data_IF_092531091851
#
_entry.id   IF_092531091851
#
_cell.length_a   1.000
_cell.length_b   1.000
_cell.length_c   1.000
_cell.angle_alpha   90.00
_cell.angle_beta   90.00
_cell.angle_gamma   90.00
#
_symmetry.space_group_name_H-M   'P 1'
#
loop_
_entity.id
_entity.type
_entity.pdbx_description
1 polymer ?
#
# COMPACT_ATOMS: atom_id res chain seq x y z
N UNK A 1 -7.78 -20.32 14.77
CA UNK A 1 -8.10 -19.07 13.97
C UNK A 1 -6.61 -18.32 14.47
N UNK A 2 -6.01 -17.97 13.41
CA UNK A 2 -5.00 -16.89 13.50
C UNK A 2 -5.69 -15.49 13.52
N UNK A 3 -5.56 -15.05 14.84
CA UNK A 3 -5.48 -13.51 15.10
C UNK A 3 -4.43 -12.49 14.69
N UNK A 4 -5.25 -11.86 13.87
CA UNK A 4 -4.11 -10.83 13.15
C UNK A 4 -3.63 -10.00 14.46
N UNK A 5 -2.51 -9.82 14.79
CA UNK A 5 -2.00 -8.91 15.73
C UNK A 5 -1.72 -7.12 14.56
N UNK A 6 -1.89 -6.89 15.41
CA UNK A 6 -1.95 -4.96 14.72
C UNK A 6 -0.77 -4.53 16.07
N UNK A 7 0.13 -3.52 15.29
CA UNK A 7 1.45 -2.78 16.20
C UNK A 7 1.25 -1.34 16.10
N UNK A 8 1.18 -0.50 16.95
CA UNK A 8 1.41 1.04 16.91
C UNK A 8 2.74 1.16 17.41
N UNK A 9 3.60 1.80 16.88
CA UNK A 9 5.48 1.73 17.81
C UNK A 9 5.39 3.56 17.99
N UNK A 10 4.81 3.77 19.19
CA UNK A 10 5.44 5.29 19.44
C UNK A 10 6.58 5.19 19.82
N UNK A 11 7.70 4.12 20.20
CA UNK A 11 8.73 4.64 20.50
C UNK A 11 9.55 5.17 21.98
N UNK A 12 8.53 5.46 22.86
CA UNK A 12 8.46 5.64 23.91
C UNK A 12 8.90 5.02 25.25
N UNK A 13 9.88 5.56 25.86
CA UNK A 13 10.36 4.62 27.21
C UNK A 13 9.70 5.68 28.43
N UNK A 14 10.43 4.89 29.57
CA UNK A 14 10.53 5.60 31.01
C UNK A 14 9.10 6.35 31.72
N UNK A 15 8.94 7.29 31.83
CA UNK A 15 8.09 8.75 32.08
C UNK A 15 6.94 8.87 30.58
N UNK A 16 7.58 8.82 29.66
CA UNK A 16 6.54 8.84 28.19
C UNK A 16 5.92 7.70 28.07
N UNK A 17 6.47 6.79 28.40
CA UNK A 17 5.52 4.95 28.14
C UNK A 17 4.40 5.52 29.64
N UNK A 18 4.54 5.49 30.48
CA UNK A 18 3.44 5.90 31.33
C UNK A 18 2.66 6.81 31.50
N UNK A 19 2.99 8.29 30.39
CA UNK A 19 2.17 8.78 29.86
C UNK A 19 1.29 8.29 28.80
N UNK A 20 1.74 7.52 28.25
CA UNK A 20 0.99 6.71 27.07
C UNK A 20 0.22 5.79 27.66
N UNK A 21 0.83 4.85 28.61
CA UNK A 21 0.00 4.04 29.02
C UNK A 21 -1.24 4.34 29.88
N UNK A 22 -1.51 6.06 31.24
CA UNK A 22 -2.29 6.53 30.97
C UNK A 22 -3.74 7.18 30.12
N UNK A 23 -2.91 8.07 29.29
CA UNK A 23 -3.89 8.56 27.82
C UNK A 23 -4.71 7.16 27.51
N UNK A 24 -4.00 5.97 27.31
CA UNK A 24 -4.74 4.80 26.19
C UNK A 24 -5.95 4.24 27.44
N UNK A 25 -5.33 4.48 28.76
CA UNK A 25 -6.54 4.02 29.89
C UNK A 25 -7.66 4.59 29.61
N UNK A 26 -7.15 6.28 29.97
CA UNK A 26 -8.20 7.52 30.10
C UNK A 26 -9.20 7.20 28.31
N UNK A 27 -8.97 7.11 27.39
CA UNK A 27 -9.39 7.36 26.29
C UNK A 27 -10.43 6.02 25.43
N UNK A 28 -9.84 4.59 26.34
CA UNK A 28 -10.89 3.63 26.25
C UNK A 28 -11.62 3.41 27.75
N UNK A 29 -11.38 4.58 28.71
CA UNK A 29 -12.16 4.30 29.80
C UNK A 29 -11.99 2.79 31.05
N UNK A 30 -10.88 2.43 30.63
CA UNK A 30 -10.34 1.31 30.88
C UNK A 30 -8.96 1.34 32.03
N UNK A 31 -9.17 0.84 33.14
CA UNK A 31 -7.71 1.37 34.25
C UNK A 31 -6.67 0.22 33.23
N UNK A 32 -5.25 0.99 33.01
CA UNK A 32 -4.39 -0.36 32.87
C UNK A 32 -3.66 -1.09 33.98
N UNK A 33 -3.60 -2.08 33.38
CA UNK A 33 -3.09 -3.12 34.30
C UNK A 33 -2.02 -3.57 34.12
N UNK A 34 -0.73 -3.80 34.87
CA UNK A 34 0.84 -3.90 34.79
C UNK A 34 0.83 -5.23 35.39
N UNK A 35 1.32 -6.15 34.03
CA UNK A 35 1.92 -7.20 33.87
C UNK A 35 2.70 -8.52 34.94
N UNK A 36 3.86 -7.27 35.00
CA UNK A 36 5.05 -7.66 35.52
C UNK A 36 5.85 -8.17 34.93
N UNK A 37 7.32 -8.71 35.32
CA UNK A 37 7.82 -9.70 34.70
C UNK A 37 7.58 -10.77 34.16
N UNK A 38 8.08 -11.86 32.87
CA UNK A 38 9.12 -10.91 32.12
C UNK A 38 8.99 -9.66 30.97
N UNK A 39 8.09 -9.68 30.85
CA UNK A 39 7.19 -8.86 29.87
C UNK A 39 6.92 -7.42 30.11
N UNK A 40 7.20 -6.84 31.62
CA UNK A 40 7.02 -5.55 32.39
C UNK A 40 6.06 -4.23 31.17
N UNK A 41 4.57 -5.36 30.57
CA UNK A 41 3.67 -4.56 29.62
C UNK A 41 2.61 -4.13 30.55
N UNK A 42 2.03 -3.16 30.01
CA UNK A 42 0.47 -2.92 30.88
C UNK A 42 -0.68 -3.46 29.38
N UNK A 43 -1.64 -3.91 30.50
CA UNK A 43 -2.80 -4.52 29.56
C UNK A 43 -3.94 -3.62 29.78
N UNK A 44 -4.07 -2.90 29.11
CA UNK A 44 -5.77 -2.01 28.58
C UNK A 44 -6.69 -2.50 27.93
N UNK A 45 -7.43 -3.14 28.30
CA UNK A 45 -8.83 -4.16 27.65
C UNK A 45 -8.02 -4.96 26.60
N UNK A 46 -8.05 -5.05 25.37
CA UNK A 46 -7.92 -5.72 24.40
C UNK A 46 -6.20 -5.49 23.66
N UNK A 47 -5.79 -3.86 24.68
CA UNK A 47 -4.72 -3.41 24.03
C UNK A 47 -3.34 -3.80 24.79
N UNK A 48 -2.10 -4.02 23.94
CA UNK A 48 -0.97 -4.41 25.21
C UNK A 48 -0.14 -3.19 25.10
N UNK A 49 1.07 -2.42 25.68
CA UNK A 49 1.38 -1.45 25.60
C UNK A 49 3.22 -2.24 26.06
N UNK A 50 4.35 -2.69 25.59
CA UNK A 50 4.95 -3.30 25.79
C UNK A 50 6.08 -2.03 26.27
N UNK A 51 7.33 -2.45 26.40
CA UNK A 51 8.63 -1.57 27.43
C UNK A 51 8.94 -0.61 26.82
N UNK A 52 8.55 -0.73 25.45
CA UNK A 52 9.31 0.34 24.31
C UNK A 52 8.31 1.37 23.47
N UNK A 53 7.19 0.90 23.97
CA UNK A 53 5.76 2.40 24.15
C UNK A 53 5.28 1.59 22.52
N UNK A 54 5.31 0.51 22.17
CA UNK A 54 4.35 -0.13 21.23
C UNK A 54 3.47 -0.59 21.61
N UNK A 55 2.12 -0.34 21.37
CA UNK A 55 0.67 -0.48 21.65
C UNK A 55 0.31 -1.86 20.52
N UNK A 56 -0.10 -2.96 21.46
CA UNK A 56 -0.73 -4.30 20.10
C UNK A 56 -1.96 -4.41 20.27
N UNK A 57 -2.94 -4.78 19.64
CA UNK A 57 -4.42 -5.12 19.72
C UNK A 57 -4.59 -6.19 18.46
N UNK A 58 -5.80 -6.70 18.45
CA UNK A 58 -5.92 -7.75 17.84
C UNK A 58 -7.20 -7.45 17.16
N UNK A 59 -8.10 -8.02 16.26
CA UNK A 59 -9.55 -7.90 15.07
C UNK A 59 -10.03 -8.32 16.25
N UNK A 60 -10.13 -8.32 16.96
CA UNK A 60 -11.57 -8.00 18.50
C UNK A 60 -11.00 -6.92 19.30
N UNK A 61 -10.61 -6.17 18.92
CA UNK A 61 -10.54 -4.20 19.67
C UNK A 61 -11.88 -3.61 18.21
N UNK A 62 -12.77 -2.59 18.66
CA UNK A 62 -13.04 -2.38 18.06
C UNK A 62 -12.95 -0.71 16.86
N UNK A 63 -13.22 -0.76 15.72
CA UNK A 63 -12.66 -0.43 14.77
C UNK A 63 -13.06 1.26 15.26
N UNK A 64 -14.21 1.49 15.79
CA UNK A 64 -14.68 2.90 16.13
C UNK A 64 -13.21 3.05 17.35
N UNK A 65 -13.20 2.17 18.66
CA UNK A 65 -12.11 1.61 19.67
C UNK A 65 -10.74 2.63 19.25
N UNK A 66 -10.17 1.88 18.35
CA UNK A 66 -8.57 1.81 17.38
C UNK A 66 -9.12 3.16 16.71
N UNK A 67 -9.60 3.90 15.93
CA UNK A 67 -9.67 4.96 15.30
C UNK A 67 -9.39 6.50 16.17
N UNK A 68 -10.79 6.44 17.42
CA UNK A 68 -10.55 7.32 18.52
C UNK A 68 -9.16 6.85 19.24
N UNK A 69 -8.27 6.54 19.64
CA UNK A 69 -7.28 6.16 20.08
C UNK A 69 -6.07 7.00 19.33
N UNK A 70 -5.80 6.53 17.78
CA UNK A 70 -5.03 6.93 17.22
C UNK A 70 -5.07 8.43 17.30
N UNK A 71 -6.15 9.03 16.89
CA UNK A 71 -6.91 10.43 17.09
C UNK A 71 -6.49 11.14 18.18
N UNK A 72 -6.82 10.75 19.21
CA UNK A 72 -6.80 11.47 20.70
C UNK A 72 -5.02 11.23 21.24
N UNK A 73 -4.57 10.41 20.97
CA UNK A 73 -2.93 10.12 21.36
C UNK A 73 -1.95 11.04 20.59
N UNK A 74 -2.64 11.12 19.03
CA UNK A 74 -1.82 12.37 18.34
C UNK A 74 -2.42 13.74 18.39
N UNK A 75 -3.52 14.14 19.44
CA UNK A 75 -3.84 15.40 19.76
C UNK A 75 -3.13 15.44 21.21
N UNK A 76 -2.23 14.16 21.90
CA UNK A 76 -1.79 14.37 23.33
C UNK A 76 -0.09 14.63 22.67
N UNK A 77 0.24 14.79 21.38
CA UNK A 77 1.46 14.95 20.62
C UNK A 77 2.40 13.35 21.15
N UNK A 78 1.55 12.25 20.95
CA UNK A 78 2.44 10.93 20.48
C UNK A 78 1.92 10.76 18.52
N UNK A 79 3.33 10.83 17.99
CA UNK A 79 3.33 10.42 16.71
C UNK A 79 3.72 9.13 16.81
N UNK A 80 2.57 8.10 16.38
CA UNK A 80 2.98 6.50 15.54
C UNK A 80 3.52 6.63 14.98
N UNK A 81 5.12 6.01 15.08
CA UNK A 81 5.94 5.82 13.70
C UNK A 81 5.39 4.88 12.88
N UNK A 82 4.64 5.77 11.49
CA UNK A 82 4.75 4.97 10.67
C UNK A 82 4.96 3.87 10.47
N UNK A 83 4.32 2.59 11.45
CA UNK A 83 4.92 1.58 10.55
C UNK A 83 3.66 0.94 9.20
N UNK A 84 4.80 1.08 8.56
CA UNK A 84 3.96 1.10 7.11
C UNK A 84 3.61 -0.26 7.44
N UNK A 85 1.78 0.02 7.55
CA UNK A 85 1.16 -1.30 8.09
C UNK A 85 1.54 -3.08 6.69
N UNK A 86 1.60 -3.47 8.26
CA UNK A 86 2.33 -5.12 7.71
C UNK A 86 1.14 -5.54 6.51
N UNK A 87 1.79 -5.33 5.15
CA UNK A 87 1.40 -5.57 4.49
C UNK A 87 3.37 -6.13 3.83
N UNK A 88 4.48 -6.29 4.62
CA UNK A 88 4.88 -6.48 4.22
C UNK A 88 5.35 -7.37 3.30
N UNK A 89 4.85 -7.48 2.39
CA UNK A 89 5.07 -8.15 0.91
C UNK A 89 5.17 -6.87 -0.61
N UNK A 90 4.50 -5.70 -0.28
CA UNK A 90 4.20 -5.45 -1.83
C UNK A 90 4.82 -4.33 -2.99
N UNK A 91 5.25 -3.52 -2.40
CA UNK A 91 6.37 -2.79 -3.05
C UNK A 91 7.74 -2.85 -3.01
N UNK A 92 8.11 -3.31 -3.70
CA UNK A 92 9.79 -2.47 -3.40
C UNK A 92 10.62 -2.59 -4.82
N UNK A 93 10.03 -2.71 -5.87
CA UNK A 93 10.71 -2.20 -7.37
C UNK A 93 9.46 -1.15 -7.79
N UNK A 94 10.34 0.18 -8.40
CA UNK A 94 10.14 1.01 -8.48
C UNK A 94 10.50 1.62 -10.05
N UNK A 95 9.68 0.90 -11.07
CA UNK A 95 9.91 1.23 -12.31
C UNK A 95 9.49 3.07 -12.69
N UNK A 96 10.77 3.51 -13.09
CA UNK A 96 11.35 4.93 -13.11
C UNK A 96 11.11 5.07 -14.55
N UNK A 97 9.95 6.08 -15.29
CA UNK A 97 10.06 6.29 -16.86
C UNK A 97 10.39 8.00 -16.62
N UNK A 98 11.45 8.32 -18.12
CA UNK A 98 11.71 9.69 -17.77
C UNK A 98 10.49 10.55 -18.77
N UNK A 99 10.16 11.80 -17.69
CA UNK A 99 9.22 12.43 -18.19
C UNK A 99 9.04 13.30 -19.22
N UNK A 100 10.26 13.45 -20.15
CA UNK A 100 10.45 13.50 -21.57
C UNK A 100 9.71 13.33 -22.49
N UNK A 101 8.83 13.84 -23.14
CA UNK A 101 8.04 14.33 -23.84
C UNK A 101 6.05 13.68 -23.35
N UNK A 102 6.12 14.29 -21.90
CA UNK A 102 4.59 13.83 -21.61
C UNK A 102 4.10 15.20 -20.91
N UNK A 103 3.29 15.96 -21.58
CA UNK A 103 2.36 16.99 -21.73
C UNK A 103 1.13 16.56 -20.10
N UNK A 104 1.00 17.76 -19.86
CA UNK A 104 -0.06 17.55 -18.79
C UNK A 104 -1.54 16.73 -19.04
N UNK A 105 -1.56 16.80 -19.97
CA UNK A 105 -3.17 16.08 -20.75
C UNK A 105 -2.49 14.81 -21.44
N UNK A 106 -1.04 14.48 -21.78
CA UNK A 106 -0.84 12.88 -21.86
C UNK A 106 -0.76 12.25 -20.46
N UNK A 107 -0.06 12.99 -18.88
CA UNK A 107 -0.04 12.50 -18.11
C UNK A 107 -1.87 12.25 -17.25
N UNK A 108 -2.62 13.29 -17.72
CA UNK A 108 -3.84 12.51 -17.34
C UNK A 108 -4.82 11.57 -18.47
N UNK A 109 -4.26 11.60 -19.46
CA UNK A 109 -4.78 10.13 -19.99
C UNK A 109 -3.93 9.07 -19.69
N UNK A 110 -2.62 9.19 -19.34
CA UNK A 110 -2.02 8.02 -18.76
C UNK A 110 -2.88 7.47 -17.24
N UNK A 111 -3.14 8.41 -16.19
CA UNK A 111 -4.12 7.95 -15.21
C UNK A 111 -5.47 7.54 -16.03
N UNK A 112 -6.02 7.92 -16.76
CA UNK A 112 -7.44 7.45 -17.25
C UNK A 112 -7.16 6.08 -17.75
N UNK A 113 -5.85 5.36 -18.49
CA UNK A 113 -5.64 4.44 -18.68
C UNK A 113 -5.56 3.07 -18.04
N UNK A 114 -4.87 3.98 -16.49
CA UNK A 114 -4.85 2.66 -15.79
C UNK A 114 -6.15 2.37 -14.72
N UNK A 115 -6.73 3.93 -14.81
CA UNK A 115 -7.86 3.38 -14.01
C UNK A 115 -8.95 2.94 -14.66
N UNK A 116 -8.88 2.98 -15.71
CA UNK A 116 -9.71 1.95 -16.92
C UNK A 116 -9.21 0.56 -16.61
N UNK A 117 -8.37 -0.04 -16.46
CA UNK A 117 -7.97 -1.08 -16.36
C UNK A 117 -7.45 -1.34 -14.84
N UNK A 118 -7.63 -0.61 -13.96
CA UNK A 118 -6.59 -0.81 -12.64
C UNK A 118 -7.31 -2.45 -11.92
N UNK A 119 -8.48 -2.88 -11.83
CA UNK A 119 -9.29 -3.94 -11.81
C UNK A 119 -8.54 -4.86 -12.21
N UNK A 120 -8.46 -5.15 -13.50
CA UNK A 120 -6.89 -5.50 -14.38
C UNK A 120 -5.66 -5.57 -14.00
N UNK A 121 -4.84 -4.38 -13.78
CA UNK A 121 -3.72 -4.42 -13.19
C UNK A 121 -3.65 -5.01 -11.97
N UNK A 122 -4.05 -3.97 -10.61
CA UNK A 122 -4.27 -4.90 -9.72
C UNK A 122 -4.46 -6.66 -9.45
N UNK A 123 -5.19 -7.28 -10.47
CA UNK A 123 -5.37 -8.72 -10.37
C UNK A 123 -4.20 -9.17 -10.58
N UNK A 124 -3.57 -8.53 -11.94
CA UNK A 124 -2.33 -9.62 -12.55
C UNK A 124 -0.97 -8.67 -11.89
N UNK A 125 -1.20 -8.01 -11.01
CA UNK A 125 0.18 -7.78 -10.18
C UNK A 125 0.31 -7.60 -8.94
N UNK A 126 -1.06 -8.29 -8.75
CA UNK A 126 -1.61 -8.50 -6.84
C UNK A 126 -1.66 -7.17 -5.86
N UNK A 127 -1.03 -5.65 -6.87
CA UNK A 127 -1.24 -5.00 -5.82
C UNK A 127 -2.64 -4.29 -5.79
N UNK A 128 -2.17 -3.65 -4.42
CA UNK A 128 -3.35 -3.14 -4.08
C UNK A 128 -4.40 -1.82 -4.53
N UNK A 129 -3.31 -1.16 -4.88
CA UNK A 129 -3.17 0.75 -5.43
C UNK A 129 -2.03 0.05 -6.44
N UNK A 130 -2.55 1.39 -7.64
CA UNK A 130 -1.82 1.92 -8.64
C UNK A 130 -1.45 3.09 -8.82
N UNK A 131 -0.47 3.68 -7.76
CA UNK A 131 -0.21 5.43 -7.66
C UNK A 131 0.82 5.70 -8.88
N UNK A 132 0.21 6.57 -9.33
CA UNK A 132 1.65 7.07 -10.85
C UNK A 132 2.14 8.30 -9.89
N UNK A 133 3.38 8.42 -9.54
CA UNK A 133 3.94 9.19 -8.75
C UNK A 133 4.79 10.42 -9.86
N UNK A 134 4.49 11.72 -9.54
CA UNK A 134 5.04 12.82 -10.57
C UNK A 134 6.47 13.22 -9.93
N UNK A 135 7.70 13.36 -10.31
CA UNK A 135 8.71 14.18 -9.76
C UNK A 135 9.16 15.02 -10.99
N UNK A 136 9.89 15.80 -10.66
CA UNK A 136 10.31 17.14 -11.14
C UNK A 136 10.78 16.65 -12.73
N UNK A 137 11.51 15.44 -12.61
CA UNK A 137 11.90 15.14 -13.47
C UNK A 137 11.61 13.45 -14.43
N UNK A 138 10.61 12.40 -13.49
CA UNK A 138 10.47 11.73 -13.96
C UNK A 138 8.89 10.80 -13.38
N UNK A 139 8.51 9.96 -13.91
CA UNK A 139 7.19 9.44 -13.69
C UNK A 139 7.38 7.95 -12.74
N UNK A 140 7.35 7.73 -11.39
CA UNK A 140 7.50 6.02 -10.27
C UNK A 140 6.04 5.38 -10.27
N UNK A 141 6.88 4.26 -10.88
CA UNK A 141 5.72 3.32 -10.93
C UNK A 141 5.78 2.62 -9.51
N UNK A 142 5.36 2.70 -8.32
CA UNK A 142 5.41 1.74 -7.58
C UNK A 142 4.44 0.65 -7.43
N UNK A 143 4.55 -0.40 -8.34
CA UNK A 143 3.83 -1.11 -8.44
C UNK A 143 3.96 -2.61 -8.33
N UNK A 144 5.03 -3.14 -7.58
CA UNK A 144 5.59 -3.98 -8.03
C UNK A 144 6.37 -5.05 -6.71
N UNK A 145 6.23 -5.65 -6.70
CA UNK A 145 7.08 -6.87 -5.52
C UNK A 145 8.49 -6.62 -5.80
N UNK A 146 9.55 -6.67 -4.55
CA UNK A 146 10.73 -7.35 -4.38
C UNK A 146 10.65 -8.51 -5.16
N UNK A 147 10.48 -9.67 -4.89
CA UNK A 147 10.31 -10.83 -5.07
C UNK A 147 9.96 -11.47 -6.83
N UNK A 148 10.62 -10.53 -7.72
CA UNK A 148 10.25 -10.79 -9.23
C UNK A 148 11.23 -11.31 -9.50
N UNK A 149 11.40 -12.63 -10.64
CA UNK A 149 12.70 -12.90 -11.37
C UNK A 149 13.23 -11.78 -12.41
N UNK A 150 14.23 -11.69 -13.13
CA UNK A 150 14.48 -11.25 -14.32
C UNK A 150 13.73 -11.18 -15.26
N UNK A 151 12.75 -12.34 -15.66
CA UNK A 151 11.54 -12.38 -16.74
C UNK A 151 11.04 -11.56 -16.99
N UNK A 152 10.57 -11.64 -15.37
CA UNK A 152 9.16 -10.77 -15.22
C UNK A 152 9.47 -9.28 -14.81
N UNK A 153 10.23 -8.85 -14.10
CA UNK A 153 11.10 -7.57 -14.12
C UNK A 153 11.07 -6.70 -15.57
N UNK A 154 11.81 -7.66 -16.42
CA UNK A 154 11.35 -6.83 -17.85
C UNK A 154 10.54 -6.86 -18.45
N UNK A 155 9.33 -7.80 -18.31
CA UNK A 155 8.01 -7.55 -18.86
C UNK A 155 7.44 -6.87 -18.01
N UNK A 156 7.29 -6.28 -17.19
CA UNK A 156 6.99 -5.45 -16.15
C UNK A 156 7.41 -3.66 -16.62
N UNK A 157 8.87 -3.96 -17.27
CA UNK A 157 9.70 -2.63 -17.50
C UNK A 157 9.18 -1.79 -19.23
N UNK A 158 8.47 -3.38 -19.56
CA UNK A 158 8.35 -2.93 -21.15
C UNK A 158 6.71 -2.96 -20.87
N UNK A 159 6.27 -3.47 -20.08
CA UNK A 159 4.34 -3.22 -20.02
C UNK A 159 4.65 -1.51 -19.52
N UNK A 160 5.52 -0.95 -18.81
CA UNK A 160 5.64 0.14 -18.33
C UNK A 160 5.61 1.53 -19.39
N UNK A 161 6.88 0.73 -19.63
CA UNK A 161 7.19 1.41 -21.61
C UNK A 161 6.09 1.96 -22.07
N UNK A 162 5.44 0.38 -22.70
CA UNK A 162 4.20 0.74 -23.68
C UNK A 162 2.94 1.30 -23.17
N UNK A 163 2.60 1.09 -21.92
CA UNK A 163 1.92 1.77 -22.03
C UNK A 163 1.64 3.29 -21.33
N UNK A 164 2.54 3.66 -21.00
CA UNK A 164 3.47 5.60 -21.56
C UNK A 164 3.58 6.05 -23.16
N UNK A 165 4.28 4.69 -23.83
CA UNK A 165 3.98 5.24 -25.05
C UNK A 165 2.71 5.39 -25.81
N UNK A 166 1.65 4.33 -25.41
CA UNK A 166 0.28 4.46 -25.63
C UNK A 166 0.01 6.04 -24.82
N UNK A 167 -0.39 6.22 -24.04
CA UNK A 167 -0.62 7.36 -23.33
C UNK A 167 -0.20 8.53 -24.19
N UNK A 168 1.10 8.68 -24.63
CA UNK A 168 1.59 9.65 -25.47
C UNK A 168 0.80 9.73 -26.98
N UNK A 169 1.04 8.62 -27.53
CA UNK A 169 0.14 8.12 -29.10
C UNK A 169 -1.28 8.61 -28.83
N UNK A 170 -2.30 7.89 -27.90
CA UNK A 170 -3.22 8.26 -27.94
C UNK A 170 -4.22 9.44 -27.96
N UNK A 171 -4.99 9.90 -28.38
CA UNK A 171 -5.13 11.16 -28.10
C UNK A 171 -6.48 11.61 -27.47
N UNK A 172 -7.33 10.39 -27.39
CA UNK A 172 -8.39 10.18 -26.37
C UNK A 172 -8.60 9.06 -25.57
N UNK A 173 -8.20 8.94 -24.69
CA UNK A 173 -8.26 7.87 -23.44
C UNK A 173 -9.78 8.27 -22.67
N UNK A 174 -10.65 6.71 -22.65
CA UNK A 174 -11.85 7.13 -21.60
C UNK A 174 -11.47 6.24 -20.13
N UNK A 175 -11.88 6.55 -19.60
CA UNK A 175 -11.75 5.95 -17.96
C UNK A 175 -13.06 4.94 -17.76
N UNK A 176 -13.37 4.39 -18.72
CA UNK A 176 -14.55 3.75 -18.07
C UNK A 176 -14.14 2.40 -18.03
N UNK A 177 -13.98 1.77 -16.29
CA UNK A 177 -14.14 0.94 -15.99
C UNK A 177 -14.88 -0.45 -16.48
N UNK A 178 -14.65 -1.48 -17.62
CA UNK A 178 -15.86 -2.31 -17.58
C UNK A 178 -15.89 -3.79 -16.97
N UNK A 179 -16.79 -4.19 -16.41
CA UNK A 179 -16.56 -4.97 -15.83
C UNK A 179 -16.18 -6.22 -16.99
N UNK A 180 -15.34 -7.06 -16.21
CA UNK A 180 -15.17 -8.44 -17.39
C UNK A 180 -14.91 -9.54 -16.46
N UNK A 181 -16.24 -10.23 -17.39
CA UNK A 181 -16.48 -11.34 -17.25
C UNK A 181 -15.29 -12.66 -16.87
N UNK A 182 -14.13 -12.20 -17.53
CA UNK A 182 -13.30 -13.31 -18.02
C UNK A 182 -11.59 -12.22 -17.67
N UNK A 183 -10.81 -11.89 -16.65
CA UNK A 183 -9.87 -11.19 -16.64
C UNK A 183 -8.89 -11.43 -17.18
N UNK A 184 -8.54 -13.12 -17.34
CA UNK A 184 -7.27 -13.77 -18.19
C UNK A 184 -7.31 -13.11 -19.47
N UNK A 185 -8.64 -13.10 -20.24
CA UNK A 185 -8.85 -12.98 -21.45
C UNK A 185 -8.70 -11.75 -21.83
N UNK A 186 -9.45 -10.92 -20.83
CA UNK A 186 -9.38 -9.60 -21.29
C UNK A 186 -7.92 -8.97 -20.87
N UNK A 187 -7.02 -9.36 -20.36
CA UNK A 187 -5.96 -9.20 -19.84
C UNK A 187 -4.80 -9.22 -21.26
N UNK A 188 -5.33 -10.08 -21.69
CA UNK A 188 -4.48 -10.63 -23.52
C UNK A 188 -5.02 -10.32 -24.00
N UNK A 189 -6.48 -9.62 -24.27
CA UNK A 189 -6.55 -8.58 -25.70
C UNK A 189 -6.37 -6.94 -25.69
N UNK A 190 -5.78 -7.03 -24.35
CA UNK A 190 -5.30 -5.36 -23.61
C UNK A 190 -3.97 -5.49 -23.90
N UNK A 191 -2.78 -6.65 -23.15
CA UNK A 191 -1.95 -6.91 -23.73
C UNK A 191 -1.80 -6.64 -25.19
N UNK A 192 -2.26 -7.57 -26.30
CA UNK A 192 -2.26 -7.31 -27.54
C UNK A 192 -2.63 -5.88 -28.08
N UNK A 193 -3.56 -5.13 -27.75
CA UNK A 193 -3.53 -3.82 -27.90
C UNK A 193 -2.65 -2.63 -27.39
N UNK A 194 -1.63 -3.39 -26.47
CA UNK A 194 -0.33 -2.25 -26.45
C UNK A 194 0.74 -2.72 -26.85
N UNK A 195 0.73 -3.74 -28.01
CA UNK A 195 1.55 -3.85 -28.77
C UNK A 195 2.45 -5.49 -28.62
N UNK A 196 2.22 -6.32 -27.28
CA UNK A 196 2.89 -7.35 -27.23
C UNK A 196 2.43 -8.15 -28.01
N UNK A 197 3.05 -7.92 -29.99
CA UNK A 197 2.70 -8.76 -30.38
C UNK A 197 4.07 -9.61 -30.95
N UNK A 198 4.50 -10.11 -30.50
CA UNK A 198 5.59 -10.90 -30.59
C UNK A 198 5.99 -12.28 -30.91
N UNK A 199 6.70 -13.04 -31.59
CA UNK A 199 7.02 -14.98 -31.74
C UNK A 199 8.15 -15.09 -30.40
N UNK A 200 8.30 -13.78 -30.07
CA UNK A 200 9.51 -13.58 -28.35
C UNK A 200 8.62 -13.88 -26.85
N UNK A 201 6.83 -13.87 -27.32
CA UNK A 201 6.03 -14.14 -26.28
C UNK A 201 5.23 -14.93 -26.19
N UNK A 202 5.82 -15.91 -27.13
CA UNK A 202 4.87 -17.82 -27.22
C UNK A 202 5.65 -18.28 -26.28
N UNK A 203 4.70 -18.70 -25.15
CA UNK A 203 5.03 -19.32 -23.91
C UNK A 203 5.63 -20.84 -25.08
N UNK A 204 6.69 -21.46 -25.39
CA UNK A 204 7.11 -22.79 -25.87
C UNK A 204 7.04 -23.68 -24.36
#
# INVERSE_FOLDING_TARGET
>A
MEHRAFELRYNVTGDERKRLVHATGDILEVKPKYLGAPSFAYEVDFFTIDKNGTVVFDSRADSEEIEKLIERLHELGFEAEKVDSESNDDVELVIEMPLTGFTPEKLDNLTKLVTAKELLLKAALGAHDLPIQQTENTLRFPWFKRNLDSDSAHAYATLITKLCETAKEKQRVSAKVREVDNPKYAMRCWLLSLGFIGDEYKVS
#
